data_IF_700697257496
#
_entry.id   IF_700697257496
#
_cell.length_a   1.000
_cell.length_b   1.000
_cell.length_c   1.000
_cell.angle_alpha   90.00
_cell.angle_beta   90.00
_cell.angle_gamma   90.00
#
_symmetry.space_group_name_H-M   'P 1'
#
loop_
_entity.id
_entity.type
_entity.pdbx_description
1 polymer ?
#
# COMPACT_ATOMS: atom_id res chain seq x y z
N UNK A 1 17.15 34.69 2.77
CA UNK A 1 16.03 34.58 4.20
C UNK A 1 15.00 33.93 3.95
N UNK A 2 14.87 32.92 4.23
CA UNK A 2 14.62 31.60 4.30
C UNK A 2 13.12 31.77 5.64
N UNK A 3 12.46 32.72 4.78
CA UNK A 3 10.83 33.07 5.97
C UNK A 3 10.35 31.63 6.23
N UNK A 4 11.06 30.86 7.21
CA UNK A 4 10.08 29.73 7.93
C UNK A 4 8.48 29.81 7.53
N UNK A 5 7.49 29.37 6.93
CA UNK A 5 6.20 29.12 6.81
C UNK A 5 5.83 28.11 8.40
N UNK A 6 5.84 28.87 9.26
CA UNK A 6 5.64 27.58 10.66
C UNK A 6 4.02 27.25 10.60
N UNK A 7 3.61 28.11 10.39
CA UNK A 7 1.59 27.82 9.60
C UNK A 7 1.82 26.70 8.89
N UNK A 8 2.48 26.80 7.99
CA UNK A 8 2.41 25.18 6.95
C UNK A 8 3.14 24.03 7.77
N UNK A 9 4.62 24.12 8.34
CA UNK A 9 4.73 23.11 9.51
C UNK A 9 3.90 22.49 10.06
N UNK A 10 2.94 23.48 10.43
CA UNK A 10 1.84 22.62 12.06
C UNK A 10 0.89 22.14 11.46
N UNK A 11 0.47 22.95 10.10
CA UNK A 11 -0.78 21.85 9.00
C UNK A 11 -0.32 20.54 8.72
N UNK A 12 1.14 20.51 8.38
CA UNK A 12 2.10 19.21 7.95
C UNK A 12 2.01 18.51 9.33
N UNK A 13 2.58 18.87 10.08
CA UNK A 13 2.79 18.07 11.68
C UNK A 13 1.29 17.72 12.60
N UNK A 14 -0.17 18.22 12.00
CA UNK A 14 -1.64 17.79 12.30
C UNK A 14 -1.97 16.79 11.17
N UNK A 15 -1.68 17.19 9.62
CA UNK A 15 -2.37 16.43 8.37
C UNK A 15 -1.50 15.35 8.94
N UNK A 16 -0.22 15.08 8.44
CA UNK A 16 0.24 13.86 7.90
C UNK A 16 0.05 12.33 9.69
N UNK A 17 -0.17 12.83 10.73
CA UNK A 17 -0.65 11.88 11.41
C UNK A 17 -1.86 11.51 11.46
N UNK A 18 -3.08 11.90 11.24
CA UNK A 18 -3.79 11.75 10.64
C UNK A 18 -4.62 11.17 9.08
N UNK A 19 -3.61 11.36 8.28
CA UNK A 19 -3.66 10.73 7.10
C UNK A 19 -3.31 9.31 7.42
N UNK A 20 -1.89 9.25 8.01
CA UNK A 20 -1.31 7.87 8.37
C UNK A 20 -2.21 6.83 9.15
N UNK A 21 -3.20 7.47 10.05
CA UNK A 21 -4.19 6.75 10.85
C UNK A 21 -5.54 6.28 9.96
N UNK A 22 -6.02 7.18 9.34
CA UNK A 22 -6.77 6.98 8.66
C UNK A 22 -6.73 5.98 7.05
N UNK A 23 -5.55 5.98 6.50
CA UNK A 23 -4.75 5.04 5.51
C UNK A 23 -4.45 3.56 6.70
N UNK A 24 -4.02 3.80 7.92
CA UNK A 24 -4.12 2.28 8.69
C UNK A 24 -5.02 1.47 8.71
N UNK A 25 -6.09 2.11 9.28
CA UNK A 25 -7.71 1.71 9.02
C UNK A 25 -8.20 1.12 7.68
N UNK A 26 -8.24 2.14 6.83
CA UNK A 26 -8.65 1.87 5.71
C UNK A 26 -8.02 0.48 4.90
N UNK A 27 -6.41 -0.15 5.55
CA UNK A 27 -5.88 -1.06 4.94
C UNK A 27 -6.19 -1.96 5.43
N UNK A 28 -6.59 -1.93 7.40
CA UNK A 28 -6.98 -2.97 7.99
C UNK A 28 -8.30 -3.52 8.10
N UNK A 29 -9.46 -2.72 7.42
CA UNK A 29 -10.52 -2.51 6.80
C UNK A 29 -10.97 -3.39 5.64
N UNK A 30 -10.08 -2.99 4.78
CA UNK A 30 -9.59 -3.75 3.03
C UNK A 30 -9.01 -4.49 2.99
N UNK A 31 -8.67 -5.12 4.51
CA UNK A 31 -7.56 -6.41 4.24
C UNK A 31 -6.50 -6.11 2.99
N UNK A 32 -5.87 -4.87 3.13
CA UNK A 32 -4.36 -5.10 2.64
C UNK A 32 -3.22 -4.87 3.13
N UNK A 33 -2.31 -5.41 2.69
CA UNK A 33 -1.22 -4.50 2.91
C UNK A 33 -0.46 -4.17 2.33
N UNK A 34 0.26 -2.50 2.57
CA UNK A 34 0.96 -1.36 2.14
C UNK A 34 2.43 -2.06 2.30
N UNK A 35 3.12 -2.22 1.33
CA UNK A 35 4.39 -2.17 1.24
C UNK A 35 5.21 -1.38 0.43
N UNK A 36 6.35 0.13 0.97
CA UNK A 36 6.60 1.03 0.43
C UNK A 36 8.23 1.13 0.26
N UNK A 37 9.03 1.18 -0.60
CA UNK A 37 10.39 1.27 -0.68
C UNK A 37 10.62 2.30 -1.41
N UNK A 38 12.28 2.75 -1.86
CA UNK A 38 13.04 3.92 -2.83
C UNK A 38 12.43 3.30 -4.05
N UNK A 39 11.60 2.25 -4.66
CA UNK A 39 11.41 1.63 -6.36
C UNK A 39 9.99 1.93 -6.52
N UNK A 40 9.10 1.49 -5.51
CA UNK A 40 8.12 1.38 -5.51
C UNK A 40 7.30 1.20 -4.34
N UNK A 41 5.39 1.70 -4.88
CA UNK A 41 4.52 1.37 -3.60
C UNK A 41 4.34 0.42 -3.57
N UNK A 42 3.39 -0.66 -3.21
CA UNK A 42 2.68 -1.79 -3.27
C UNK A 42 1.52 -2.02 -2.55
N UNK A 43 0.53 -2.37 -2.81
CA UNK A 43 -0.54 -2.44 -1.86
C UNK A 43 -1.32 -4.37 -2.22
N UNK A 44 -0.81 -4.98 -1.60
CA UNK A 44 -1.30 -6.39 -1.70
C UNK A 44 -2.59 -6.74 -1.08
N UNK A 45 -3.37 -7.49 -1.59
CA UNK A 45 -4.55 -7.88 -0.85
C UNK A 45 -4.36 -9.03 0.10
N UNK A 46 -5.18 -9.40 0.92
CA UNK A 46 -4.93 -9.81 2.04
C UNK A 46 -6.32 -10.89 2.18
N UNK A 47 -6.04 -12.57 2.41
CA UNK A 47 -7.14 -13.16 2.55
C UNK A 47 -7.92 -12.68 4.04
N UNK A 48 -9.35 -12.71 4.05
CA UNK A 48 -10.14 -12.33 5.15
C UNK A 48 -9.90 -13.52 6.30
N UNK A 49 -9.25 -13.00 7.05
CA UNK A 49 -9.66 -14.58 8.92
C UNK A 49 -11.39 -14.35 8.81
N UNK A 50 -12.55 -13.52 8.43
CA UNK A 50 -13.46 -13.94 9.04
C UNK A 50 -14.00 -14.48 8.00
N UNK A 51 -13.93 -14.62 6.45
CA UNK A 51 -14.62 -15.30 5.36
C UNK A 51 -14.73 -16.53 5.97
N UNK A 52 -16.04 -17.00 5.56
CA UNK A 52 -16.63 -17.79 5.97
C UNK A 52 -16.33 -19.52 5.06
N UNK A 53 -15.98 -19.12 3.85
CA UNK A 53 -15.17 -20.23 2.81
C UNK A 53 -13.75 -20.54 3.44
N UNK A 54 -12.70 -19.60 3.18
CA UNK A 54 -11.05 -19.57 3.41
C UNK A 54 -10.96 -19.83 4.44
N UNK A 55 -11.24 -18.90 5.20
CA UNK A 55 -10.89 -18.64 7.22
C UNK A 55 -9.74 -17.88 6.69
N UNK A 56 -9.49 -17.59 6.25
CA UNK A 56 -7.96 -16.79 5.53
C UNK A 56 -6.71 -17.79 4.77
N UNK A 57 -7.23 -18.76 4.55
CA UNK A 57 -6.11 -19.49 3.62
C UNK A 57 -6.41 -18.61 1.94
N UNK A 58 -6.87 -18.18 1.51
CA UNK A 58 -6.81 -17.20 0.71
C UNK A 58 -7.55 -18.27 -0.90
N UNK A 59 -7.55 -19.63 -0.73
CA UNK A 59 -8.34 -20.83 -1.56
C UNK A 59 -8.08 -22.08 -1.01
N UNK A 60 -8.35 -23.00 -2.05
CA UNK A 60 -7.81 -24.40 -1.80
C UNK A 60 -7.43 -25.02 -2.77
N UNK A 61 -6.47 -25.63 -2.19
CA UNK A 61 -5.54 -26.69 -3.39
C UNK A 61 -6.32 -27.46 -4.11
N UNK A 62 -6.43 -27.53 -5.60
CA UNK A 62 -7.43 -28.90 -6.37
C UNK A 62 -6.63 -29.83 -6.44
N UNK A 63 -6.68 -30.67 -6.44
CA UNK A 63 -6.07 -32.33 -6.63
C UNK A 63 -5.72 -32.21 -8.18
N UNK A 64 -4.77 -32.84 -8.30
CA UNK A 64 -4.11 -33.35 -10.24
C UNK A 64 -2.93 -33.44 -9.83
N UNK A 65 -1.81 -34.04 -11.29
CA UNK A 65 -0.67 -33.83 -11.47
C UNK A 65 0.37 -33.01 -11.41
N UNK A 66 -0.62 -31.27 -11.60
CA UNK A 66 0.15 -29.99 -11.35
C UNK A 66 -1.14 -28.86 -10.16
N UNK A 67 -1.25 -29.33 -9.31
CA UNK A 67 -2.00 -28.43 -8.38
C UNK A 67 -2.09 -27.41 -8.04
N UNK A 68 -2.99 -26.36 -8.76
CA UNK A 68 -3.17 -25.17 -8.58
C UNK A 68 -4.43 -24.40 -7.71
N UNK A 69 -4.32 -23.04 -7.13
CA UNK A 69 -4.46 -23.26 -6.04
C UNK A 69 -5.85 -22.19 -6.44
N UNK A 70 -6.83 -22.78 -5.87
CA UNK A 70 -8.22 -21.78 -6.52
C UNK A 70 -8.23 -20.77 -5.31
N UNK A 71 -8.09 -19.51 -6.00
CA UNK A 71 -8.90 -18.23 -5.10
C UNK A 71 -10.42 -18.58 -4.67
N UNK A 72 -10.19 -17.93 -3.26
CA UNK A 72 -11.48 -17.63 -2.84
C UNK A 72 -11.80 -16.48 -2.79
N UNK A 73 -13.15 -16.20 -3.33
CA UNK A 73 -14.20 -15.12 -3.67
C UNK A 73 -13.33 -14.03 -3.21
N UNK A 74 -13.69 -14.04 -1.60
CA UNK A 74 -13.15 -12.79 -1.00
C UNK A 74 -11.52 -12.35 -1.31
N UNK A 75 -11.07 -13.03 -1.74
CA UNK A 75 -9.51 -13.25 -2.31
C UNK A 75 -9.75 -12.66 -3.83
N UNK A 76 -9.89 -13.29 -4.92
CA UNK A 76 -9.97 -13.53 -6.19
C UNK A 76 -10.43 -12.42 -6.93
N UNK A 77 -11.35 -11.23 -6.13
CA UNK A 77 -11.50 -10.21 -6.95
C UNK A 77 -10.63 -8.74 -7.12
N UNK A 78 -9.65 -8.94 -5.78
CA UNK A 78 -9.09 -8.17 -5.61
C UNK A 78 -7.40 -8.29 -6.53
N UNK A 79 -7.19 -7.34 -7.02
CA UNK A 79 -6.12 -7.34 -7.26
C UNK A 79 -4.99 -6.53 -6.63
N UNK A 80 -3.28 -7.04 -6.94
CA UNK A 80 -2.42 -6.22 -6.88
C UNK A 80 -2.01 -4.90 -7.51
N UNK A 81 -2.06 -3.61 -6.55
CA UNK A 81 -1.69 -2.46 -7.07
C UNK A 81 -0.38 -1.70 -7.20
N UNK A 82 0.26 -1.30 -8.04
CA UNK A 82 1.81 -1.46 -7.67
C UNK A 82 2.11 0.12 -8.32
N UNK A 83 2.66 0.91 -7.87
CA UNK A 83 3.36 2.25 -8.87
C UNK A 83 4.54 1.95 -8.32
N UNK A 84 5.14 2.16 -10.05
CA UNK A 84 6.70 2.09 -10.00
C UNK A 84 7.44 3.63 -9.05
N UNK A 85 8.07 4.09 -8.66
CA UNK A 85 8.71 5.27 -7.93
C UNK A 85 10.04 5.70 -9.09
N UNK A 86 9.87 6.26 -10.18
CA UNK A 86 10.83 6.54 -10.81
C UNK A 86 11.92 7.71 -10.18
N UNK A 87 13.15 7.38 -10.29
CA UNK A 87 14.24 8.24 -9.27
C UNK A 87 14.05 9.68 -10.14
N UNK A 88 13.68 10.78 -8.94
CA UNK A 88 13.89 12.10 -9.43
C UNK A 88 15.45 12.61 -10.09
N UNK A 89 14.99 12.93 -11.18
CA UNK A 89 16.07 13.40 -12.29
C UNK A 89 17.10 14.46 -11.42
N UNK A 90 18.31 14.41 -11.03
CA UNK A 90 18.88 15.04 -10.49
C UNK A 90 18.82 16.54 -10.98
N UNK A 91 18.36 17.55 -10.10
CA UNK A 91 18.44 18.74 -10.23
C UNK A 91 19.58 19.36 -10.78
N UNK A 92 19.73 19.95 -11.92
CA UNK A 92 20.99 20.71 -12.39
C UNK A 92 21.26 21.30 -11.01
N UNK A 93 22.39 20.78 -10.61
CA UNK A 93 23.62 21.93 -9.66
C UNK A 93 24.08 22.93 -10.89
N UNK A 94 23.40 23.99 -10.94
CA UNK A 94 23.84 25.29 -11.41
C UNK A 94 22.90 26.58 -11.96
N UNK A 95 22.46 27.02 -10.64
CA UNK A 95 22.83 28.87 -10.95
C UNK A 95 23.75 29.36 -9.15
N UNK A 96 24.50 29.73 -9.67
CA UNK A 96 25.21 30.56 -7.97
C UNK A 96 24.12 31.92 -8.17
N UNK A 97 23.51 32.48 -7.59
CA UNK A 97 23.35 33.81 -7.03
C UNK A 97 24.37 34.67 -6.56
#
# INVERSE_FOLDING_TARGET
>A
MTGRHPRAALLLAAAVPLAAATAAVALKAGHWRLYADRHHIELKPQPRRSCPDCRGAGGWWVDGANPEMEACSCWTTRRELRVRLLPVPAWPDGQPF
#
